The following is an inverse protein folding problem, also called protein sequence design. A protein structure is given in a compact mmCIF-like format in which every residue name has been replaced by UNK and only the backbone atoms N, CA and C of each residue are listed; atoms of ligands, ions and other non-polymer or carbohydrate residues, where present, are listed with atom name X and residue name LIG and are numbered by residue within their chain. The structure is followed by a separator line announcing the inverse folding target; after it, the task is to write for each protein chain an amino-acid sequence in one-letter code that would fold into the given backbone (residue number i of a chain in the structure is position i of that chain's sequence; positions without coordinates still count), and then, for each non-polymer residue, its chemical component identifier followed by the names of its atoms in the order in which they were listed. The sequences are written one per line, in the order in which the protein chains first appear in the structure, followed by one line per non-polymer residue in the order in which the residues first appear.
data_IF_899038919456
#
_entry.id   IF_899038919456
#
_cell.length_a   1.000
_cell.length_b   1.000
_cell.length_c   1.000
_cell.angle_alpha   90.00
_cell.angle_beta   90.00
_cell.angle_gamma   90.00
#
_symmetry.space_group_name_H-M   'P 1'
#
loop_
_entity.id
_entity.type
_entity.pdbx_description
1 polymer ?
#
# COMPACT_ATOMS: atom_id res chain seq x y z
N UNK A 1 -29.65 6.22 -19.17
CA UNK A 1 -28.51 5.81 -20.13
C UNK A 1 -27.03 5.74 -19.02
N UNK A 2 -26.66 4.62 -19.50
CA UNK A 2 -25.25 4.23 -18.89
C UNK A 2 -23.79 4.91 -19.53
N UNK A 3 -23.39 5.97 -18.53
CA UNK A 3 -22.03 6.76 -19.19
C UNK A 3 -21.00 5.67 -18.93
N UNK A 4 -20.60 5.33 -20.17
CA UNK A 4 -19.17 4.14 -20.43
C UNK A 4 -18.14 5.44 -20.25
N UNK A 5 -17.57 5.50 -19.26
CA UNK A 5 -15.74 6.06 -18.94
C UNK A 5 -15.02 5.45 -20.04
N UNK A 6 -14.34 5.97 -20.56
CA UNK A 6 -13.14 5.44 -21.72
C UNK A 6 -11.92 6.05 -21.09
N UNK A 7 -11.34 5.94 -20.15
CA UNK A 7 -9.89 5.73 -19.97
C UNK A 7 -9.02 5.85 -21.23
N UNK A 8 -8.13 6.69 -21.48
CA UNK A 8 -6.94 6.70 -22.57
C UNK A 8 -6.06 7.56 -21.79
N UNK A 9 -4.63 6.18 -21.49
CA UNK A 9 -3.56 6.83 -20.74
C UNK A 9 -2.80 7.34 -21.94
N UNK A 10 -2.42 8.80 -21.14
CA UNK A 10 -1.41 9.44 -22.26
C UNK A 10 0.11 9.23 -22.76
N UNK A 11 0.61 9.17 -24.16
CA UNK A 11 2.14 8.61 -23.73
C UNK A 11 3.06 9.47 -23.40
N UNK A 12 3.66 9.33 -22.48
CA UNK A 12 5.09 10.65 -22.24
C UNK A 12 6.31 10.58 -23.22
N UNK A 13 6.44 11.81 -23.67
CA UNK A 13 7.06 11.89 -24.88
C UNK A 13 8.54 12.37 -23.83
N UNK A 14 9.69 11.61 -23.70
CA UNK A 14 10.74 12.47 -23.26
C UNK A 14 11.62 13.47 -24.31
N UNK A 15 11.47 14.72 -23.77
CA UNK A 15 12.06 15.67 -24.99
C UNK A 15 13.68 15.45 -25.19
N UNK A 16 13.93 15.26 -26.39
CA UNK A 16 15.47 14.92 -26.59
C UNK A 16 15.63 16.52 -27.38
N UNK A 17 16.70 17.19 -26.57
CA UNK A 17 16.69 18.56 -27.00
C UNK A 17 17.51 18.47 -28.81
N UNK A 18 16.44 18.39 -29.85
CA UNK A 18 16.79 18.60 -31.51
C UNK A 18 17.66 19.72 -32.01
N UNK A 19 18.53 20.01 -32.18
CA UNK A 19 19.20 21.29 -32.50
C UNK A 19 18.46 21.76 -33.66
N UNK A 20 18.24 22.94 -33.65
CA UNK A 20 17.83 23.63 -34.55
C UNK A 20 17.78 23.63 -36.21
N UNK A 21 17.50 22.60 -37.24
CA UNK A 21 18.04 22.97 -38.44
C UNK A 21 16.42 23.49 -39.14
N UNK A 22 16.49 24.90 -39.35
CA UNK A 22 15.58 25.77 -40.39
C UNK A 22 15.66 24.92 -41.65
N UNK A 23 14.53 24.33 -41.96
CA UNK A 23 13.61 24.17 -43.33
C UNK A 23 12.71 25.69 -43.32
N UNK A 24 12.62 26.29 -44.27
CA UNK A 24 11.80 27.35 -44.83
C UNK A 24 10.98 26.27 -45.84
N UNK A 25 9.61 26.40 -45.42
CA UNK A 25 8.80 25.93 -45.97
C UNK A 25 7.53 27.30 -46.10
N UNK A 26 7.22 27.88 -46.12
CA UNK A 26 5.83 28.34 -45.86
C UNK A 26 5.11 28.02 -46.21
N UNK A 27 4.39 27.18 -45.35
CA UNK A 27 2.74 26.63 -45.42
C UNK A 27 2.59 28.06 -44.46
N UNK A 28 1.01 28.23 -45.22
CA UNK A 28 0.17 29.30 -44.58
C UNK A 28 -0.18 28.88 -43.25
N UNK A 29 0.32 29.64 -41.90
CA UNK A 29 -0.15 28.99 -40.79
C UNK A 29 -1.65 28.37 -40.43
N UNK A 30 -2.35 27.99 -39.34
CA UNK A 30 -3.10 27.65 -39.10
C UNK A 30 -3.50 27.86 -37.68
N UNK A 31 -3.90 29.06 -37.59
CA UNK A 31 -4.28 29.30 -35.71
C UNK A 31 -5.53 28.37 -35.33
N UNK A 32 -5.32 27.63 -34.83
CA UNK A 32 -6.16 26.72 -33.74
C UNK A 32 -6.83 27.43 -33.36
N UNK A 33 -8.28 27.22 -32.87
CA UNK A 33 -9.32 27.43 -31.80
C UNK A 33 -8.98 27.24 -30.45
N UNK A 34 -8.92 28.23 -29.62
CA UNK A 34 -8.91 27.49 -28.22
C UNK A 34 -9.72 26.43 -27.59
N UNK A 35 -9.22 25.42 -26.61
CA UNK A 35 -10.20 24.70 -25.68
C UNK A 35 -10.98 25.50 -24.72
N UNK A 36 -12.09 25.58 -24.47
CA UNK A 36 -13.06 26.29 -23.31
C UNK A 36 -13.59 24.96 -22.29
N UNK A 37 -13.93 26.17 -21.07
CA UNK A 37 -14.11 25.33 -19.75
C UNK A 37 -13.22 24.31 -19.18
N UNK A 38 -12.05 25.23 -19.42
CA UNK A 38 -11.12 24.15 -18.61
C UNK A 38 -11.27 24.29 -16.99
N UNK A 39 -11.08 23.17 -16.88
CA UNK A 39 -11.15 22.55 -14.86
C UNK A 39 -10.13 21.78 -14.45
N UNK A 40 -9.63 21.86 -13.31
CA UNK A 40 -9.38 20.95 -12.32
C UNK A 40 -9.56 20.23 -11.30
N UNK A 41 -9.27 19.20 -11.76
CA UNK A 41 -9.97 18.30 -10.55
C UNK A 41 -8.90 17.50 -9.80
N UNK A 42 -8.85 17.17 -8.31
CA UNK A 42 -7.89 16.22 -7.59
C UNK A 42 -8.36 15.07 -7.31
N UNK A 43 -7.43 13.73 -7.25
CA UNK A 43 -7.84 12.72 -5.96
C UNK A 43 -6.54 12.54 -5.74
N UNK A 44 -6.65 11.34 -5.01
CA UNK A 44 -4.84 10.96 -4.77
C UNK A 44 -4.01 10.57 -5.55
N UNK A 45 -3.05 11.69 -5.39
CA UNK A 45 -1.59 11.46 -6.09
C UNK A 45 -2.02 12.20 -7.62
N UNK A 46 -3.26 12.75 -7.63
CA UNK A 46 -3.61 13.01 -9.18
C UNK A 46 -4.26 14.29 -9.80
N UNK A 47 -4.01 15.45 -10.17
CA UNK A 47 -4.92 16.03 -10.79
C UNK A 47 -5.05 15.55 -12.52
N UNK A 48 -6.49 15.70 -12.87
CA UNK A 48 -7.27 15.38 -14.04
C UNK A 48 -7.34 17.06 -14.46
N UNK A 49 -7.07 17.26 -15.78
CA UNK A 49 -7.52 18.69 -16.10
C UNK A 49 -8.77 18.58 -16.97
N UNK A 50 -9.80 18.99 -17.31
CA UNK A 50 -11.25 18.72 -18.09
C UNK A 50 -11.01 20.15 -19.13
N UNK A 51 -11.54 20.32 -19.94
CA UNK A 51 -12.23 21.10 -21.10
C UNK A 51 -12.83 20.61 -22.06
N UNK A 52 -13.81 20.96 -22.62
CA UNK A 52 -14.44 21.91 -23.90
C UNK A 52 -13.56 21.70 -25.42
N UNK A 53 -13.74 20.77 -25.95
CA UNK A 53 -13.02 20.61 -27.03
C UNK A 53 -13.28 21.09 -28.61
N UNK A 54 -12.82 22.12 -29.31
CA UNK A 54 -13.61 22.91 -30.22
C UNK A 54 -13.74 21.72 -31.50
N UNK A 55 -15.14 21.80 -32.32
CA UNK A 55 -15.17 20.72 -32.98
C UNK A 55 -13.85 21.26 -34.98
N UNK A 56 -13.53 22.04 -34.66
CA UNK A 56 -12.43 22.87 -35.64
C UNK A 56 -11.32 21.31 -36.06
N UNK A 57 -11.55 21.58 -37.40
CA UNK A 57 -10.58 20.78 -38.60
C UNK A 57 -9.01 21.51 -38.04
N UNK A 58 -9.21 22.43 -37.72
CA UNK A 58 -7.43 23.37 -37.65
C UNK A 58 -6.56 22.39 -36.01
N UNK A 59 -7.09 21.45 -35.67
CA UNK A 59 -6.45 21.12 -35.03
C UNK A 59 -5.65 19.89 -34.49
N UNK A 60 -4.36 19.11 -34.40
CA UNK A 60 -3.94 18.15 -34.53
C UNK A 60 -3.78 17.42 -32.97
N UNK A 61 -3.33 18.27 -31.84
CA UNK A 61 -3.68 17.62 -30.39
C UNK A 61 -3.37 18.87 -29.19
N UNK A 62 -3.67 18.87 -28.68
CA UNK A 62 -3.85 19.69 -27.14
C UNK A 62 -2.48 19.16 -26.08
N UNK A 63 -2.05 20.18 -26.18
CA UNK A 63 -0.57 20.32 -25.42
C UNK A 63 -0.93 21.24 -24.05
N UNK A 64 -0.66 20.18 -22.77
CA UNK A 64 -0.67 20.63 -21.54
C UNK A 64 0.75 20.84 -21.16
N UNK A 65 1.96 21.84 -20.66
CA UNK A 65 2.88 22.43 -19.87
C UNK A 65 2.16 22.36 -18.26
N UNK A 66 3.47 21.80 -17.70
CA UNK A 66 3.72 22.42 -15.88
C UNK A 66 5.11 21.68 -15.81
N UNK A 67 5.67 22.29 -14.94
CA UNK A 67 6.66 22.20 -13.57
C UNK A 67 6.76 21.13 -13.09
N UNK A 68 6.90 20.11 -13.00
CA UNK A 68 6.90 18.58 -12.36
C UNK A 68 8.35 18.92 -11.01
N UNK A 69 8.03 19.01 -9.94
CA UNK A 69 8.71 19.42 -8.56
C UNK A 69 8.93 17.78 -8.56
N UNK A 70 8.50 16.87 -8.81
CA UNK A 70 9.14 15.33 -8.22
C UNK A 70 10.27 15.17 -9.43
N UNK A 71 10.18 15.50 -10.63
CA UNK A 71 11.39 15.05 -11.83
C UNK A 71 11.90 16.12 -11.49
N UNK A 72 11.61 17.42 -11.36
CA UNK A 72 12.83 18.52 -11.21
C UNK A 72 12.67 19.30 -12.82
N UNK A 73 12.07 19.08 -13.64
CA UNK A 73 11.74 19.91 -15.03
C UNK A 73 10.53 19.88 -15.21
N UNK A 74 10.42 21.07 -16.15
CA UNK A 74 9.13 21.17 -17.37
C UNK A 74 8.70 19.98 -17.71
N UNK A 75 7.38 19.50 -18.39
CA UNK A 75 7.15 18.59 -18.94
C UNK A 75 5.85 19.00 -19.54
N UNK A 76 5.34 18.50 -20.79
CA UNK A 76 4.68 18.73 -22.45
C UNK A 76 4.13 17.40 -21.59
N UNK A 77 2.91 16.86 -21.79
CA UNK A 77 1.53 16.10 -22.30
C UNK A 77 1.22 16.41 -23.52
N UNK A 78 0.55 15.91 -24.05
CA UNK A 78 -0.31 15.53 -25.34
C UNK A 78 -1.84 14.87 -25.13
N UNK A 79 -3.11 15.73 -25.08
CA UNK A 79 -4.03 14.59 -25.45
C UNK A 79 -4.81 14.86 -26.56
N UNK A 80 -5.45 13.83 -27.58
CA UNK A 80 -6.02 14.00 -28.68
C UNK A 80 -6.92 14.64 -28.80
N UNK A 81 -7.62 15.18 -30.21
CA UNK A 81 -8.45 16.33 -30.21
C UNK A 81 -9.52 15.35 -29.58
N UNK A 82 -9.32 14.51 -29.39
CA UNK A 82 -11.25 13.80 -29.04
C UNK A 82 -11.06 13.42 -27.23
N UNK A 83 -9.87 13.38 -27.17
CA UNK A 83 -10.37 13.83 -25.10
C UNK A 83 -10.69 15.54 -24.63
N UNK A 84 -11.39 15.30 -23.50
CA UNK A 84 -11.81 16.10 -23.41
C UNK A 84 -11.36 16.57 -21.83
N UNK A 85 -9.99 15.64 -21.45
CA UNK A 85 -9.20 15.45 -20.42
C UNK A 85 -7.81 14.86 -20.68
N UNK A 86 -7.07 15.53 -19.54
CA UNK A 86 -6.02 14.60 -19.23
C UNK A 86 -5.45 14.35 -17.78
N UNK A 87 -5.38 13.01 -17.49
CA UNK A 87 -4.56 12.81 -16.28
C UNK A 87 -3.05 13.16 -15.95
N UNK A 88 -3.02 14.16 -15.18
CA UNK A 88 -0.98 14.52 -14.88
C UNK A 88 -1.00 13.59 -13.48
N UNK A 89 -0.36 12.31 -13.29
CA UNK A 89 0.03 11.36 -12.04
C UNK A 89 1.02 12.03 -11.56
N UNK A 90 1.01 11.10 -10.09
CA UNK A 90 2.26 11.53 -9.37
C UNK A 90 2.71 12.84 -9.07
N UNK A 91 1.41 13.52 -8.96
CA UNK A 91 1.29 14.73 -8.69
C UNK A 91 0.85 14.65 -6.90
N UNK A 92 1.85 15.75 -6.02
CA UNK A 92 1.90 15.40 -4.15
C UNK A 92 1.61 16.62 -4.03
N UNK A 93 0.72 16.59 -2.43
CA UNK A 93 0.21 17.97 -2.05
C UNK A 93 1.91 18.30 -1.32
N UNK A 94 2.53 18.03 -0.91
CA UNK A 94 3.68 18.67 -0.43
C UNK A 94 4.61 19.19 -1.16
N UNK A 95 4.20 19.64 -2.78
CA UNK A 95 5.05 20.32 -3.12
C UNK A 95 4.19 21.44 -3.48
N UNK A 96 2.83 21.70 -3.25
CA UNK A 96 1.87 22.50 -3.16
C UNK A 96 1.15 23.01 -4.52
N UNK A 97 1.17 24.16 -4.98
CA UNK A 97 0.32 24.22 -6.10
C UNK A 97 0.79 24.32 -7.40
N UNK A 98 0.54 23.12 -8.38
CA UNK A 98 0.86 22.95 -9.71
C UNK A 98 0.20 24.09 -10.46
N UNK A 99 1.00 24.61 -11.61
CA UNK A 99 0.24 25.61 -12.46
C UNK A 99 0.71 24.92 -13.54
N UNK A 100 -0.98 24.63 -14.82
CA UNK A 100 -0.29 24.26 -15.87
C UNK A 100 -0.74 24.75 -17.13
N UNK A 101 -0.24 24.99 -17.58
CA UNK A 101 -0.39 25.91 -19.42
C UNK A 101 -1.17 25.00 -20.31
N UNK A 102 -2.24 25.01 -21.36
CA UNK A 102 -3.72 24.36 -22.18
C UNK A 102 -2.88 25.38 -23.60
N UNK A 103 -2.92 24.71 -24.64
CA UNK A 103 -2.93 25.24 -25.76
C UNK A 103 -3.24 24.21 -26.94
N UNK A 104 -3.58 24.10 -27.54
CA UNK A 104 -4.33 23.63 -28.96
C UNK A 104 -2.89 23.76 -30.19
N UNK A 105 -2.73 22.49 -30.50
CA UNK A 105 -1.66 23.05 -31.50
C UNK A 105 -2.41 22.55 -33.18
N UNK A 106 -2.23 23.11 -34.17
CA UNK A 106 -2.61 22.50 -34.99
C UNK A 106 -1.39 21.78 -36.26
N UNK A 107 -1.80 21.22 -37.74
CA UNK A 107 -1.16 20.47 -38.03
C UNK A 107 0.39 20.78 -38.52
N UNK A 108 0.51 22.92 -38.63
CA UNK A 108 1.20 23.61 -39.12
C UNK A 108 1.97 23.52 -37.78
N UNK A 109 1.58 23.26 -36.71
CA UNK A 109 2.58 23.62 -35.18
C UNK A 109 1.99 24.50 -34.79
N UNK A 110 1.46 25.59 -35.34
CA UNK A 110 0.94 26.92 -34.68
C UNK A 110 0.33 26.42 -33.30
N UNK A 111 0.11 27.42 -32.67
CA UNK A 111 -0.47 27.28 -30.98
C UNK A 111 -1.65 28.03 -30.73
N UNK A 112 -2.63 27.79 -30.57
CA UNK A 112 -3.76 28.80 -30.14
C UNK A 112 -3.31 29.84 -28.80
N UNK A 113 -3.88 30.49 -28.35
CA UNK A 113 -3.67 31.02 -27.10
C UNK A 113 -3.70 30.61 -25.75
N UNK A 114 -2.76 30.97 -24.82
CA UNK A 114 -2.34 29.91 -23.77
C UNK A 114 -3.77 30.43 -22.59
N UNK A 115 -4.73 28.95 -22.02
CA UNK A 115 -5.30 28.81 -20.94
C UNK A 115 -4.14 28.64 -19.81
N UNK A 116 -4.38 29.23 -18.35
CA UNK A 116 -3.66 28.73 -17.17
C UNK A 116 -4.98 28.19 -16.47
N UNK A 117 -4.44 27.43 -15.68
CA UNK A 117 -5.39 26.73 -14.35
C UNK A 117 -4.39 26.28 -13.20
N UNK A 118 -4.40 25.96 -12.30
CA UNK A 118 -3.81 26.10 -11.19
C UNK A 118 -4.72 24.90 -10.04
N UNK A 119 -3.88 24.16 -9.65
CA UNK A 119 -4.30 23.01 -8.69
C UNK A 119 -3.60 22.55 -7.56
N UNK A 120 -4.00 22.69 -6.44
CA UNK A 120 -3.31 21.72 -5.33
C UNK A 120 -3.73 20.32 -5.31
N UNK A 121 -2.85 19.31 -5.05
CA UNK A 121 -2.82 18.26 -5.29
C UNK A 121 -3.31 17.39 -4.10
N UNK A 122 -4.26 16.62 -4.34
CA UNK A 122 -5.35 16.26 -2.54
C UNK A 122 -3.64 15.02 -2.20
N UNK A 123 -3.04 15.03 -1.18
CA UNK A 123 -2.26 13.79 -0.58
C UNK A 123 -2.33 12.48 -1.41
N UNK A 124 -0.86 12.17 -1.91
CA UNK A 124 -1.09 10.60 -2.27
C UNK A 124 -0.77 9.60 -1.35
N UNK A 125 -1.17 8.69 -1.71
CA UNK A 125 -1.87 7.62 -0.30
C UNK A 125 -0.46 6.73 -0.41
N UNK A 126 0.21 6.42 1.11
CA UNK A 126 1.09 5.47 1.11
C UNK A 126 1.12 4.32 0.89
N UNK A 127 2.05 3.42 0.06
CA UNK A 127 2.34 2.38 -0.58
C UNK A 127 2.89 1.28 0.22
N UNK A 128 2.51 0.34 0.36
CA UNK A 128 2.67 -0.96 1.27
C UNK A 128 3.34 -2.38 0.52
N UNK A 129 4.80 -2.64 1.19
CA UNK A 129 5.14 -3.97 0.63
C UNK A 129 5.25 -4.95 1.97
N UNK A 130 4.64 -6.18 1.59
CA UNK A 130 4.75 -6.68 3.10
C UNK A 130 6.03 -8.26 2.90
N UNK A 131 6.61 -8.03 3.45
CA UNK A 131 7.52 -9.03 3.00
C UNK A 131 7.36 -10.45 4.22
N UNK A 132 7.35 -11.48 4.06
CA UNK A 132 6.93 -13.01 4.74
C UNK A 132 8.26 -13.00 5.10
N UNK A 133 8.89 -13.31 6.89
CA UNK A 133 9.68 -13.46 7.20
C UNK A 133 9.66 -14.79 7.41
N UNK A 134 11.06 -15.38 6.52
CA UNK A 134 11.12 -16.65 6.47
C UNK A 134 11.79 -17.37 7.90
N UNK A 135 11.00 -18.37 8.41
CA UNK A 135 10.76 -18.97 10.05
C UNK A 135 10.83 -20.25 9.88
N UNK A 136 12.11 -21.33 11.08
CA UNK A 136 11.96 -22.73 10.69
C UNK A 136 11.24 -22.87 12.03
N UNK A 137 11.39 -24.25 12.88
CA UNK A 137 11.12 -24.49 13.95
C UNK A 137 11.72 -24.19 14.65
N UNK A 138 12.92 -24.37 14.62
CA UNK A 138 14.73 -23.95 15.33
C UNK A 138 13.78 -22.15 16.54
N UNK A 139 13.38 -21.54 15.07
CA UNK A 139 13.35 -20.03 15.50
C UNK A 139 11.63 -20.10 16.47
N UNK A 140 10.99 -20.74 16.80
CA UNK A 140 10.33 -21.20 17.62
C UNK A 140 10.66 -21.97 19.10
N UNK A 141 9.71 -21.08 20.15
CA UNK A 141 9.58 -21.60 21.77
C UNK A 141 8.35 -22.01 22.23
N UNK A 142 8.09 -22.09 23.02
CA UNK A 142 6.87 -22.33 24.22
C UNK A 142 7.05 -22.86 25.14
N UNK A 143 6.64 -22.36 25.83
CA UNK A 143 6.56 -22.71 28.06
C UNK A 143 6.04 -23.89 28.09
N UNK A 144 4.98 -24.37 26.76
CA UNK A 144 3.95 -25.48 27.25
C UNK A 144 3.91 -26.18 26.35
N UNK A 145 5.05 -26.75 25.71
CA UNK A 145 5.15 -27.85 24.48
C UNK A 145 4.10 -28.95 25.29
N UNK A 146 2.80 -29.75 24.33
CA UNK A 146 2.36 -30.83 24.83
C UNK A 146 3.14 -32.11 24.25
N UNK A 147 3.49 -32.92 25.58
CA UNK A 147 4.37 -33.98 25.53
C UNK A 147 3.89 -34.87 23.68
N UNK A 148 2.44 -35.23 23.80
CA UNK A 148 2.18 -36.27 22.93
C UNK A 148 1.81 -35.85 21.73
N UNK A 149 1.55 -34.43 21.32
CA UNK A 149 0.67 -34.25 20.20
C UNK A 149 1.02 -32.68 19.73
N UNK A 150 0.69 -32.49 18.87
CA UNK A 150 0.94 -30.69 18.19
C UNK A 150 1.73 -30.44 18.58
N UNK A 151 3.35 -30.36 17.82
CA UNK A 151 4.23 -30.02 17.70
C UNK A 151 4.32 -28.28 17.35
N UNK A 152 4.96 -27.36 17.94
CA UNK A 152 5.20 -25.82 17.86
C UNK A 152 5.82 -26.09 16.05
N UNK A 153 6.59 -27.08 15.66
CA UNK A 153 6.82 -27.00 14.49
C UNK A 153 5.56 -26.98 13.17
N UNK A 154 4.71 -27.36 13.93
CA UNK A 154 3.01 -27.52 12.65
C UNK A 154 2.93 -26.07 12.78
N UNK A 155 2.82 -25.18 13.39
CA UNK A 155 2.92 -23.60 12.77
C UNK A 155 3.47 -22.70 11.73
N UNK A 156 4.13 -23.92 10.72
CA UNK A 156 4.70 -23.27 9.37
C UNK A 156 5.09 -24.45 8.72
N UNK A 157 4.22 -25.53 8.96
CA UNK A 157 4.26 -26.41 7.55
C UNK A 157 3.31 -26.53 6.80
N UNK A 158 2.61 -25.34 6.53
CA UNK A 158 1.42 -25.05 5.37
C UNK A 158 -0.09 -25.86 5.51
N UNK A 159 -0.02 -26.56 6.51
CA UNK A 159 -1.59 -27.52 6.70
C UNK A 159 -2.37 -27.41 7.84
N UNK A 160 -3.28 -26.58 7.36
CA UNK A 160 -4.29 -26.21 8.42
C UNK A 160 -4.81 -27.78 9.03
N UNK A 161 -4.51 -28.90 8.39
CA UNK A 161 -4.78 -30.29 8.91
C UNK A 161 -3.84 -30.71 10.31
N UNK A 162 -2.80 -30.24 10.66
CA UNK A 162 -1.76 -30.16 11.65
C UNK A 162 -1.97 -28.89 12.30
N UNK A 163 -1.72 -29.13 14.19
CA UNK A 163 -1.66 -27.97 14.86
C UNK A 163 -0.66 -28.09 15.78
N UNK A 164 0.09 -27.40 16.43
CA UNK A 164 0.24 -26.81 17.85
C UNK A 164 -0.84 -26.75 18.85
N UNK A 165 0.25 -27.49 19.68
CA UNK A 165 -1.00 -27.73 20.99
C UNK A 165 -0.15 -27.10 22.65
N UNK A 166 -0.37 -26.44 23.54
CA UNK A 166 -0.06 -26.08 24.47
C UNK A 166 -0.23 -27.33 25.52
N UNK A 167 0.39 -27.51 26.10
CA UNK A 167 0.28 -28.95 27.29
C UNK A 167 -1.27 -28.59 27.99
N UNK A 168 -1.86 -29.60 27.72
CA UNK A 168 -3.05 -29.90 28.36
C UNK A 168 -2.88 -31.24 29.41
N UNK A 169 -2.22 -31.97 29.18
CA UNK A 169 -1.89 -33.19 29.22
C UNK A 169 -1.09 -33.40 31.29
N UNK A 170 -0.14 -32.24 30.81
CA UNK A 170 0.88 -31.88 32.15
C UNK A 170 0.12 -30.25 32.67
N UNK A 171 0.88 -30.67 34.11
CA UNK A 171 0.55 -29.18 35.19
C UNK A 171 1.88 -28.11 34.08
N UNK A 172 1.79 -27.40 33.81
CA UNK A 172 2.35 -25.76 33.33
C UNK A 172 1.39 -24.34 34.04
N UNK A 173 2.36 -24.14 34.45
CA UNK A 173 1.84 -22.44 35.01
C UNK A 173 1.41 -21.70 34.08
N UNK A 174 -0.15 -21.42 34.13
CA UNK A 174 -0.49 -20.39 33.08
C UNK A 174 0.43 -19.27 33.73
N UNK A 175 0.78 -17.68 32.69
CA UNK A 175 0.04 -18.26 31.14
C UNK A 175 0.93 -19.06 30.13
N UNK A 176 0.18 -19.54 28.93
CA UNK A 176 0.77 -20.08 27.99
C UNK A 176 1.54 -19.73 26.85
N UNK A 177 3.09 -19.56 26.12
CA UNK A 177 2.99 -18.91 25.48
C UNK A 177 3.59 -19.29 25.01
N UNK A 178 3.59 -18.82 23.12
CA UNK A 178 4.82 -19.16 22.08
C UNK A 178 5.82 -17.75 21.83
N UNK A 179 6.60 -18.26 21.33
CA UNK A 179 7.65 -16.91 20.76
C UNK A 179 8.22 -17.64 19.44
N UNK A 180 8.97 -16.38 18.60
CA UNK A 180 9.22 -16.76 17.67
C UNK A 180 10.58 -15.83 17.48
N UNK A 181 11.71 -16.07 16.95
CA UNK A 181 13.08 -15.40 16.54
C UNK A 181 12.71 -14.61 15.35
N UNK A 182 12.57 -13.88 14.75
CA UNK A 182 12.15 -12.97 13.59
C UNK A 182 13.58 -13.17 12.87
N UNK A 183 14.42 -13.13 13.62
CA UNK A 183 15.78 -13.11 12.65
C UNK A 183 16.44 -11.84 12.20
N UNK A 184 15.52 -10.91 11.87
CA UNK A 184 15.57 -9.46 11.74
C UNK A 184 15.26 -8.39 12.65
N UNK A 185 15.56 -7.30 12.91
CA UNK A 185 14.95 -5.98 13.75
C UNK A 185 13.78 -5.34 13.09
N UNK A 186 12.52 -5.82 13.65
CA UNK A 186 11.61 -4.52 13.27
C UNK A 186 11.41 -3.46 13.63
N UNK A 187 11.93 -2.56 12.88
CA UNK A 187 12.01 -0.80 13.44
C UNK A 187 10.94 -0.29 12.83
N UNK A 188 10.26 -0.37 11.73
CA UNK A 188 8.96 0.44 10.61
C UNK A 188 7.17 -0.84 11.40
N UNK A 189 6.58 -0.93 10.50
CA UNK A 189 5.71 -1.48 9.90
C UNK A 189 5.91 -2.95 10.10
N UNK A 190 4.62 -3.64 10.83
CA UNK A 190 4.63 -5.37 10.69
C UNK A 190 2.78 -5.40 10.28
N UNK A 191 2.87 -6.82 10.02
CA UNK A 191 1.65 -7.30 10.35
C UNK A 191 1.98 -9.37 10.45
N UNK A 192 0.99 -9.43 10.92
CA UNK A 192 1.03 -11.33 11.01
C UNK A 192 -0.21 -11.85 10.64
N UNK A 193 -0.11 -13.53 10.80
CA UNK A 193 -1.59 -13.98 9.97
C UNK A 193 -1.39 -15.39 10.87
N UNK A 194 -2.45 -15.81 11.30
CA UNK A 194 -2.93 -17.12 11.98
C UNK A 194 -3.47 -17.81 11.26
N UNK A 195 -4.02 -19.30 11.40
CA UNK A 195 -4.89 -20.44 11.19
C UNK A 195 -5.03 -20.79 12.74
N UNK A 196 -6.59 -21.58 13.02
CA UNK A 196 -7.12 -22.45 14.10
C UNK A 196 -6.63 -23.77 13.65
N UNK A 197 -6.48 -24.36 14.38
CA UNK A 197 -6.83 -25.97 14.48
C UNK A 197 -8.23 -26.18 13.95
N UNK A 198 -8.16 -27.19 13.44
CA UNK A 198 -9.76 -27.30 12.47
C UNK A 198 -10.36 -27.87 13.43
N UNK A 199 -11.07 -27.22 14.61
CA UNK A 199 -11.69 -27.96 15.82
C UNK A 199 -12.87 -26.74 16.37
N UNK A 200 -13.63 -27.06 17.35
CA UNK A 200 -14.00 -25.49 17.77
C UNK A 200 -13.95 -24.92 19.31
N UNK A 201 -12.47 -25.53 19.61
CA UNK A 201 -12.12 -25.34 21.40
C UNK A 201 -10.81 -24.87 20.92
N UNK A 202 -10.35 -24.33 22.68
CA UNK A 202 -9.17 -23.96 23.03
C UNK A 202 -8.27 -22.87 21.52
N UNK A 203 -9.28 -21.95 21.33
CA UNK A 203 -9.14 -20.84 20.47
C UNK A 203 -8.74 -19.73 21.45
N UNK A 204 -7.46 -19.12 20.99
CA UNK A 204 -7.00 -17.35 21.85
C UNK A 204 -8.33 -16.84 21.41
N UNK A 205 -8.94 -15.92 22.53
CA UNK A 205 -9.69 -14.78 22.42
C UNK A 205 -8.95 -13.60 23.36
N UNK A 206 -7.93 -13.89 23.73
CA UNK A 206 -7.17 -13.04 24.32
C UNK A 206 -6.09 -13.16 24.04
N UNK A 207 -5.26 -12.46 23.91
CA UNK A 207 -3.49 -12.61 24.13
C UNK A 207 -2.93 -11.52 23.65
N UNK A 208 -1.69 -11.23 24.48
CA UNK A 208 -0.50 -10.10 24.28
C UNK A 208 -0.15 -10.46 23.47
N UNK A 209 0.67 -9.81 22.23
CA UNK A 209 1.92 -9.93 21.66
C UNK A 209 3.00 -8.56 22.31
N UNK A 210 3.86 -9.66 22.76
CA UNK A 210 4.97 -8.85 23.53
C UNK A 210 6.38 -8.94 22.45
N UNK A 211 6.92 -7.76 22.40
CA UNK A 211 8.28 -7.22 21.97
C UNK A 211 9.32 -7.75 22.81
N UNK A 212 10.56 -8.27 22.21
CA UNK A 212 12.19 -7.69 22.74
C UNK A 212 13.16 -7.74 21.36
N UNK A 213 14.05 -7.78 22.02
CA UNK A 213 15.49 -7.27 21.15
C UNK A 213 16.56 -8.36 21.77
N UNK A 214 16.50 -8.85 22.80
CA UNK A 214 17.41 -10.19 23.37
C UNK A 214 16.56 -11.29 24.28
N UNK A 215 15.47 -11.14 24.04
CA UNK A 215 14.82 -12.48 24.14
C UNK A 215 14.09 -12.44 25.68
N UNK A 216 14.99 -11.43 26.11
CA UNK A 216 14.94 -11.77 27.85
C UNK A 216 13.95 -10.92 28.40
N UNK A 217 13.93 -9.14 28.03
CA UNK A 217 13.26 -8.09 28.62
C UNK A 217 12.46 -8.33 27.20
N UNK A 218 11.41 -8.32 28.16
CA UNK A 218 9.90 -8.33 27.18
C UNK A 218 8.87 -7.09 27.40
N UNK A 219 8.49 -6.12 26.50
CA UNK A 219 7.44 -5.24 26.58
C UNK A 219 6.06 -5.16 25.50
N UNK A 220 4.90 -5.20 26.41
CA UNK A 220 3.84 -5.01 25.42
C UNK A 220 3.47 -4.19 24.03
N UNK A 221 3.79 -5.22 23.04
CA UNK A 221 3.67 -4.57 21.23
C UNK A 221 1.95 -3.74 21.36
N UNK A 222 1.44 -4.77 21.78
CA UNK A 222 -0.39 -4.45 21.59
C UNK A 222 -0.79 -5.89 22.48
N UNK A 223 -2.20 -5.75 22.75
CA UNK A 223 -3.12 -6.76 23.53
C UNK A 223 -4.34 -7.00 22.26
N UNK A 224 -4.42 -8.15 21.80
CA UNK A 224 -5.10 -8.50 21.37
C UNK A 224 -6.98 -9.60 21.49
N UNK A 225 -8.00 -9.04 21.18
CA UNK A 225 -9.22 -9.28 21.56
C UNK A 225 -10.35 -9.57 20.36
N UNK A 226 -10.94 -10.81 21.25
CA UNK A 226 -12.16 -11.19 19.63
C UNK A 226 -13.44 -10.38 19.55
N UNK A 227 -12.78 -9.62 21.00
CA UNK A 227 -14.55 -8.38 20.15
C UNK A 227 -13.87 -7.15 19.05
N UNK A 228 -12.81 -6.80 20.07
CA UNK A 228 -12.09 -5.52 19.31
C UNK A 228 -11.02 -5.63 18.09
N UNK A 229 -10.54 -7.10 18.11
CA UNK A 229 -10.19 -7.22 16.71
C UNK A 229 -10.64 -8.48 15.62
N UNK A 230 -11.98 -9.38 16.20
CA UNK A 230 -12.05 -10.51 15.43
C UNK A 230 -12.13 -11.55 15.83
N UNK A 231 -10.76 -11.96 16.26
CA UNK A 231 -10.05 -12.69 16.63
C UNK A 231 -11.10 -14.35 16.36
N UNK A 232 -10.32 -15.20 15.39
CA UNK A 232 -11.64 -16.33 15.01
C UNK A 232 -11.42 -17.65 16.33
N UNK A 233 -13.04 -17.69 16.31
CA UNK A 233 -13.36 -19.05 17.32
C UNK A 233 -13.79 -20.17 16.54
N UNK A 234 -13.88 -20.28 15.34
CA UNK A 234 -14.11 -21.09 14.45
C UNK A 234 -13.02 -22.37 13.78
N UNK A 235 -13.70 -23.16 13.44
CA UNK A 235 -12.60 -23.88 13.36
C UNK A 235 -12.01 -23.78 11.67
N UNK A 236 -12.49 -22.73 11.22
CA UNK A 236 -11.28 -22.40 9.36
C UNK A 236 -11.79 -20.70 9.25
N UNK A 237 -11.89 -20.17 10.79
CA UNK A 237 -12.01 -18.88 10.40
C UNK A 237 -10.09 -18.44 11.03
N UNK A 238 -9.75 -17.71 9.60
CA UNK A 238 -7.99 -16.84 10.29
C UNK A 238 -7.98 -15.93 10.21
N UNK A 239 -7.23 -15.50 10.88
CA UNK A 239 -6.90 -14.22 11.19
C UNK A 239 -5.61 -13.71 10.20
N UNK A 240 -5.70 -12.21 9.88
CA UNK A 240 -4.77 -11.11 9.13
C UNK A 240 -4.95 -10.29 10.12
N UNK A 241 -3.59 -9.90 10.39
CA UNK A 241 -3.82 -8.60 11.41
C UNK A 241 -4.00 -6.99 10.13
N UNK A 242 -4.30 -6.34 10.88
CA UNK A 242 -3.95 -4.73 9.85
C UNK A 242 -1.80 -4.97 9.61
N UNK A 243 -1.92 -3.92 9.74
CA UNK A 243 -0.72 -3.12 9.54
C UNK A 243 -0.46 -2.49 10.89
N UNK A 244 0.35 -2.84 11.56
CA UNK A 244 0.77 -1.57 12.72
C UNK A 244 2.19 -1.13 12.72
N UNK A 245 2.33 -0.11 13.41
CA UNK A 245 3.40 0.21 13.34
C UNK A 245 4.38 -0.49 14.53
N UNK A 246 5.85 -0.62 14.97
CA UNK A 246 6.40 -1.05 15.69
C UNK A 246 6.63 0.21 16.76
N UNK A 247 6.18 0.40 18.11
CA UNK A 247 6.12 0.92 19.27
C UNK A 247 7.68 1.55 19.24
N UNK A 248 8.51 0.05 19.43
CA UNK A 248 9.95 0.57 19.39
C UNK A 248 10.43 -0.60 18.66
N UNK A 249 11.74 -0.86 18.42
CA UNK A 249 12.20 -1.92 17.92
C UNK A 249 12.47 -2.84 18.31
N UNK A 250 12.00 -4.46 18.23
CA UNK A 250 12.00 -5.76 18.23
C UNK A 250 12.62 -6.63 17.25
N UNK A 251 13.23 -7.74 17.87
CA UNK A 251 13.29 -8.90 16.52
C UNK A 251 13.36 -10.45 17.48
N UNK A 252 12.38 -10.07 18.53
CA UNK A 252 11.18 -11.53 18.84
C UNK A 252 10.56 -10.89 19.54
N UNK A 253 8.89 -11.58 19.21
CA UNK A 253 8.18 -11.68 19.23
C UNK A 253 7.13 -12.73 20.66
N UNK A 254 6.92 -12.65 21.34
CA UNK A 254 5.79 -13.65 22.37
C UNK A 254 4.36 -13.83 22.10
N UNK A 255 4.08 -14.79 22.00
CA UNK A 255 2.27 -14.62 21.93
C UNK A 255 2.03 -15.18 23.23
N UNK A 256 1.60 -13.94 24.22
CA UNK A 256 0.85 -14.64 25.55
C UNK A 256 -0.71 -15.06 25.65
N UNK A 257 -1.30 -15.74 25.85
CA UNK A 257 -2.46 -16.29 25.57
C UNK A 257 -3.12 -16.03 26.86
N UNK A 258 -4.14 -15.11 26.86
CA UNK A 258 -4.76 -14.70 27.82
C UNK A 258 -5.74 -15.42 28.67
N UNK A 259 -6.82 -15.64 27.64
CA UNK A 259 -8.23 -16.41 27.71
C UNK A 259 -8.51 -17.26 26.41
N UNK A 260 -8.85 -18.16 26.90
CA UNK A 260 -9.55 -19.11 24.84
C UNK A 260 -10.95 -18.98 24.72
N UNK A 261 -11.83 -19.63 24.15
CA UNK A 261 -13.02 -19.91 23.66
C UNK A 261 -13.70 -20.95 24.41
N UNK A 262 -13.03 -22.04 25.22
CA UNK A 262 -13.39 -22.41 26.32
C UNK A 262 -13.11 -22.44 27.51
N UNK A 263 -12.36 -21.08 28.02
CA UNK A 263 -11.65 -21.17 29.88
C UNK A 263 -10.80 -21.60 29.86
N UNK A 264 -9.88 -22.39 28.99
CA UNK A 264 -9.05 -23.43 29.22
C UNK A 264 -7.53 -22.73 28.90
N UNK A 265 -6.86 -22.80 29.79
CA UNK A 265 -5.51 -22.26 29.97
C UNK A 265 -4.72 -22.73 28.54
N UNK A 266 -4.91 -23.99 28.44
CA UNK A 266 -4.11 -24.70 26.97
C UNK A 266 -4.92 -24.15 25.71
N UNK A 267 -4.31 -23.62 24.27
CA UNK A 267 -4.68 -23.11 23.37
C UNK A 267 -4.09 -23.92 22.04
N UNK A 268 -4.52 -23.98 21.16
CA UNK A 268 -3.96 -24.51 19.88
C UNK A 268 -4.08 -23.53 18.38
N UNK A 269 -3.27 -24.09 17.73
CA UNK A 269 -2.90 -22.74 16.52
C UNK A 269 -2.50 -23.93 15.50
N UNK A 270 -3.01 -23.61 14.02
CA UNK A 270 -2.59 -24.34 13.06
C UNK A 270 -1.17 -23.77 12.16
N UNK A 271 -1.30 -22.91 12.12
CA UNK A 271 -0.21 -21.98 11.06
C UNK A 271 0.06 -20.57 11.79
N UNK A 272 1.24 -20.24 11.81
CA UNK A 272 1.92 -18.89 12.32
C UNK A 272 2.56 -18.24 10.67
N UNK A 273 2.24 -17.13 10.59
CA UNK A 273 3.08 -16.17 9.76
C UNK A 273 3.24 -14.94 10.22
N UNK A 274 4.48 -13.97 10.18
CA UNK A 274 5.03 -13.16 10.92
C UNK A 274 5.33 -12.36 9.38
N UNK A 275 5.32 -10.53 9.24
CA UNK A 275 5.65 -10.17 8.23
C UNK A 275 6.21 -8.83 8.37
N UNK A 276 7.34 -8.21 7.72
CA UNK A 276 8.28 -6.77 7.64
C UNK A 276 7.06 -6.05 7.25
N UNK A 277 7.23 -4.88 6.80
CA UNK A 277 5.98 -4.18 6.23
C UNK A 277 6.69 -3.02 6.19
N UNK A 278 7.22 -2.58 4.48
CA UNK A 278 7.56 -1.49 4.18
C UNK A 278 6.89 -0.51 3.72
N UNK A 279 6.76 0.86 4.28
CA UNK A 279 6.02 1.72 4.08
C UNK A 279 6.45 2.93 3.13
N UNK A 280 6.20 3.37 2.00
CA UNK A 280 6.33 4.68 0.93
C UNK A 280 5.21 5.07 1.18
N UNK A 281 5.27 5.92 2.06
CA UNK A 281 4.97 7.76 2.15
C UNK A 281 5.23 8.52 1.12
N UNK A 282 4.69 8.98 -0.08
CA UNK A 282 4.90 9.56 -1.24
C UNK A 282 4.52 11.48 -0.72
N UNK A 283 4.08 11.67 0.34
CA UNK A 283 4.47 12.88 1.26
C UNK A 283 5.21 12.83 1.66
N UNK A 284 5.80 12.23 2.37
CA UNK A 284 7.09 12.23 3.49
C UNK A 284 8.19 13.30 3.59
N UNK A 285 8.66 14.12 4.12
CA UNK A 285 9.13 15.44 3.79
C UNK A 285 10.75 14.48 3.21
N UNK A 286 11.14 15.05 2.25
CA UNK A 286 12.38 14.99 1.92
C UNK A 286 13.45 14.93 2.82
N UNK A 287 14.21 13.79 3.32
CA UNK A 287 15.35 13.27 3.70
C UNK A 287 16.36 14.27 3.80
#
# INVERSE_FOLDING_TARGET
MKNTFKYYAGMLLIGVTLANISCSSDEDGITPAEITNLTAESTSGRIVLRWDTPEDAGIRYIEVNYYDPLQKKDVMRTASIYADSIEIPDTRKKFGEYQFSVQTVSPTGDKSAVQTISKVSEPALPTFVSTQIALTAADLSTNAQEPTEGPIANLLDGNTGTFFHTAWSVNIPAPHWMQVNLKEEITGSYKFYYAPRNNGSNKPTDFDLMGSTDGTNWFLIRNFTKDADGLPVTSTGTFTSEIYDAPQPFSQIRMVVNATNTSSIFWTMSEFKFYSVSVTDPEAADE
#
